data_IF_530787480647
#
_entry.id   IF_530787480647
#
_cell.length_a   1.000
_cell.length_b   1.000
_cell.length_c   1.000
_cell.angle_alpha   90.00
_cell.angle_beta   90.00
_cell.angle_gamma   90.00
#
_symmetry.space_group_name_H-M   'P 1'
#
loop_
_entity.id
_entity.type
_entity.pdbx_description
1 polymer ?
#
# COMPACT_ATOMS: atom_id res chain seq x y z
N UNK A 1 -7.14 12.84 3.43
CA UNK A 1 -7.82 12.13 2.73
C UNK A 1 -8.51 12.98 1.75
N UNK A 2 -8.47 12.94 0.06
CA UNK A 2 -8.55 13.81 -0.98
C UNK A 2 -10.19 14.32 -1.16
N UNK A 3 -10.56 15.30 -1.22
CA UNK A 3 -11.76 16.22 -1.31
C UNK A 3 -13.12 15.39 -1.79
N UNK A 4 -14.32 16.00 -1.10
CA UNK A 4 -15.82 15.39 -1.40
C UNK A 4 -16.27 14.88 -2.68
N UNK A 5 -15.54 14.90 -3.97
CA UNK A 5 -15.85 14.13 -4.89
C UNK A 5 -14.43 13.14 -5.83
N UNK A 6 -13.77 12.78 -5.08
CA UNK A 6 -11.98 12.03 -5.64
C UNK A 6 -13.08 10.71 -6.00
N UNK A 7 -13.30 10.33 -6.98
CA UNK A 7 -13.50 8.71 -7.15
C UNK A 7 -12.71 7.58 -7.92
N UNK A 8 -11.23 8.19 -7.41
CA UNK A 8 -10.02 7.31 -7.89
C UNK A 8 -9.06 7.33 -6.88
N UNK A 9 -8.25 6.00 -6.78
CA UNK A 9 -7.27 6.38 -6.24
C UNK A 9 -5.78 5.66 -6.91
N UNK A 10 -5.00 6.73 -6.92
CA UNK A 10 -3.82 6.15 -7.73
C UNK A 10 -2.57 5.51 -6.77
N UNK A 11 -1.53 5.22 -7.45
CA UNK A 11 -0.17 5.46 -6.82
C UNK A 11 0.01 6.52 -5.64
N UNK A 12 0.48 5.81 -4.37
CA UNK A 12 0.70 6.28 -2.95
C UNK A 12 -0.55 7.19 -2.48
N UNK A 13 -1.68 7.25 -2.80
CA UNK A 13 -2.67 7.76 -2.85
C UNK A 13 -3.59 7.13 -1.39
N UNK A 14 -3.74 7.85 -0.45
CA UNK A 14 -4.36 7.38 1.01
C UNK A 14 -6.23 7.05 1.21
N UNK A 15 -6.20 5.58 1.20
CA UNK A 15 -7.51 5.15 1.21
C UNK A 15 -7.98 4.41 2.74
N UNK A 16 -9.34 4.72 3.14
CA UNK A 16 -9.45 3.76 4.28
C UNK A 16 -10.70 2.72 3.70
N UNK A 17 -10.38 1.34 4.34
CA UNK A 17 -10.69 -0.25 3.91
C UNK A 17 -10.98 -0.66 4.98
N UNK A 18 -12.22 -1.74 4.70
CA UNK A 18 -12.74 -2.76 6.22
C UNK A 18 -11.34 -3.75 5.26
N UNK A 19 -10.97 -4.31 6.14
CA UNK A 19 -10.85 -5.47 6.11
C UNK A 19 -12.01 -7.11 5.67
N UNK A 20 -12.01 -7.21 4.94
CA UNK A 20 -12.74 -9.05 4.36
C UNK A 20 -12.06 -9.67 4.60
N UNK A 21 -11.25 -9.98 4.71
CA UNK A 21 -10.43 -11.53 5.20
C UNK A 21 -8.83 -11.27 6.02
N UNK A 22 -8.75 -11.95 6.70
CA UNK A 22 -7.38 -11.76 8.11
C UNK A 22 -6.54 -13.11 7.88
N UNK A 23 -5.72 -13.59 8.01
CA UNK A 23 -4.96 -14.50 8.52
C UNK A 23 -4.44 -14.39 9.88
N UNK A 24 -5.06 -16.09 10.51
CA UNK A 24 -5.71 -16.30 12.21
C UNK A 24 -4.55 -15.52 12.73
N UNK A 25 -4.60 -15.20 13.85
CA UNK A 25 -3.03 -14.85 14.99
C UNK A 25 -2.37 -16.05 15.21
N UNK A 26 -2.80 -17.27 14.97
CA UNK A 26 -1.58 -17.93 15.25
C UNK A 26 -0.90 -18.41 14.14
N UNK A 27 -1.43 -17.76 12.42
CA UNK A 27 -0.67 -18.50 11.57
C UNK A 27 0.17 -16.81 10.86
N UNK A 28 0.00 -15.56 11.48
CA UNK A 28 0.44 -14.90 11.61
C UNK A 28 1.97 -14.72 12.32
N UNK A 29 2.65 -15.87 11.33
CA UNK A 29 4.69 -16.09 11.87
C UNK A 29 4.65 -14.68 12.14
N UNK A 30 5.59 -14.86 13.56
CA UNK A 30 6.39 -13.77 14.35
C UNK A 30 7.15 -13.57 12.98
N UNK A 31 7.29 -12.68 12.13
CA UNK A 31 8.20 -11.96 10.82
C UNK A 31 7.32 -12.23 9.46
N UNK A 32 6.24 -12.95 9.56
CA UNK A 32 5.44 -12.99 7.96
C UNK A 32 4.15 -12.28 8.40
N UNK A 33 4.04 -10.94 8.05
CA UNK A 33 2.32 -10.55 8.63
C UNK A 33 1.82 -9.24 9.53
N UNK A 34 1.17 -8.51 9.08
CA UNK A 34 0.17 -7.50 9.80
C UNK A 34 0.18 -7.94 10.77
N UNK A 35 0.80 -7.71 12.33
CA UNK A 35 0.72 -8.09 13.51
C UNK A 35 -0.62 -7.49 13.78
N UNK A 36 -1.62 -7.70 14.15
CA UNK A 36 -2.92 -7.46 15.13
C UNK A 36 -3.75 -7.08 14.09
N UNK A 37 -3.95 -7.49 12.81
CA UNK A 37 -5.19 -7.07 11.82
C UNK A 37 -6.49 -7.90 12.06
N UNK A 38 -7.65 -7.10 12.55
CA UNK A 38 -8.82 -8.20 12.58
C UNK A 38 -9.36 -8.12 11.62
N UNK A 39 -10.40 -9.37 10.65
CA UNK A 39 -11.90 -8.96 10.16
C UNK A 39 -12.69 -8.40 9.84
N UNK A 40 -12.87 -7.33 9.52
CA UNK A 40 -13.97 -6.43 9.74
C UNK A 40 -13.48 -5.00 10.48
N UNK A 41 -12.11 -4.78 11.12
CA UNK A 41 -11.14 -3.66 11.28
C UNK A 41 -11.15 -2.31 9.93
N UNK A 42 -11.51 -1.49 10.30
CA UNK A 42 -11.05 -0.19 9.53
C UNK A 42 -9.98 0.25 9.49
N UNK A 43 -9.21 0.24 8.47
CA UNK A 43 -7.88 0.44 8.17
C UNK A 43 -7.57 1.61 7.45
N UNK A 44 -6.10 2.32 7.30
CA UNK A 44 -5.82 3.07 6.56
C UNK A 44 -5.01 2.44 5.51
N UNK A 45 -4.92 2.56 4.48
CA UNK A 45 -3.97 2.38 3.40
C UNK A 45 -3.26 3.30 2.51
N UNK A 46 -2.22 2.66 1.98
CA UNK A 46 -1.19 3.25 0.63
C UNK A 46 -1.78 2.51 -0.65
N UNK A 47 -1.66 2.90 -1.99
CA UNK A 47 -2.38 2.17 -2.78
C UNK A 47 -0.51 2.20 -3.11
N UNK A 48 -0.25 1.11 -3.63
CA UNK A 48 1.63 0.81 -3.82
C UNK A 48 1.34 0.46 -5.50
N UNK A 49 0.27 -0.51 -5.95
CA UNK A 49 0.33 -0.82 -7.03
C UNK A 49 -1.29 -0.69 -7.75
N UNK A 50 -0.93 -0.55 -9.12
CA UNK A 50 -2.21 -0.42 -9.72
C UNK A 50 -2.15 -1.14 -11.07
N UNK A 51 -3.39 -1.46 -11.42
CA UNK A 51 -3.47 -1.75 -13.15
C UNK A 51 -3.62 -1.04 -13.90
N UNK A 52 -4.10 0.05 -13.38
CA UNK A 52 -4.17 1.21 -14.37
C UNK A 52 -3.06 2.11 -14.74
N UNK A 53 -3.12 2.07 -16.11
CA UNK A 53 -1.21 2.79 -16.19
C UNK A 53 -1.40 4.34 -15.79
N UNK A 54 -0.34 4.67 -15.20
CA UNK A 54 0.23 6.07 -14.64
C UNK A 54 1.35 6.63 -15.52
N UNK A 55 0.95 7.61 -16.22
CA UNK A 55 1.82 8.40 -17.00
C UNK A 55 3.02 9.21 -16.13
N UNK A 56 4.44 9.00 -15.90
CA UNK A 56 5.33 9.86 -15.32
C UNK A 56 5.70 10.90 -15.94
N UNK A 57 6.66 11.76 -15.62
CA UNK A 57 6.99 13.04 -15.86
C UNK A 57 8.20 13.00 -17.42
N UNK A 58 8.63 11.59 -17.29
CA UNK A 58 9.60 11.26 -18.24
C UNK A 58 8.74 10.74 -19.72
N UNK A 59 7.34 10.93 -19.41
CA UNK A 59 6.63 10.81 -20.52
C UNK A 59 6.28 9.08 -20.61
N UNK A 60 7.69 8.13 -19.70
CA UNK A 60 6.89 6.84 -19.51
C UNK A 60 5.65 6.47 -19.11
N UNK A 61 5.42 5.20 -18.96
CA UNK A 61 4.26 4.79 -18.54
C UNK A 61 4.34 3.36 -17.66
N UNK A 62 3.61 3.45 -16.33
CA UNK A 62 4.00 2.20 -15.60
C UNK A 62 2.46 1.68 -15.02
N UNK A 63 2.34 0.33 -15.07
CA UNK A 63 1.30 -0.49 -14.82
C UNK A 63 1.45 -2.10 -14.29
N UNK A 64 1.05 -2.33 -13.07
CA UNK A 64 1.23 -3.66 -12.20
C UNK A 64 -0.01 -4.61 -13.44
N UNK A 65 0.12 -5.76 -12.52
CA UNK A 65 -0.39 -6.77 -13.30
C UNK A 65 -1.90 -6.87 -11.93
N UNK A 66 -1.29 -6.45 -11.05
CA UNK A 66 -2.72 -6.46 -9.72
C UNK A 66 -2.84 -5.14 -9.23
N UNK A 67 -3.64 -4.73 -8.19
CA UNK A 67 -4.04 -3.34 -7.33
C UNK A 67 -3.30 -4.18 -6.29
N UNK A 68 -2.74 -3.38 -5.38
CA UNK A 68 -2.12 -3.56 -3.70
C UNK A 68 -2.49 -2.23 -2.92
N UNK A 69 -1.87 -2.72 -2.15
CA UNK A 69 -2.13 -1.37 -0.55
C UNK A 69 -1.46 -2.35 0.44
N UNK A 70 -0.45 -1.30 1.26
CA UNK A 70 0.01 -1.28 2.08
C UNK A 70 -0.98 -0.65 3.36
N UNK A 71 -1.29 -1.12 4.35
CA UNK A 71 -1.52 -0.52 5.81
C UNK A 71 -1.04 -0.13 6.47
N UNK A 72 -0.72 1.02 6.88
CA UNK A 72 -0.34 1.80 7.41
C UNK A 72 -0.96 2.75 8.65
N UNK A 73 0.05 3.12 10.08
CA UNK A 73 -0.64 3.88 11.21
C UNK A 73 -1.04 5.33 10.72
N UNK A 74 -1.19 5.98 11.74
CA UNK A 74 -1.89 7.50 11.38
C UNK A 74 -0.51 8.33 11.48
N UNK A 75 0.31 7.89 12.02
CA UNK A 75 2.49 7.79 11.73
C UNK A 75 2.56 7.99 10.14
N UNK A 76 1.52 7.79 9.39
CA UNK A 76 2.00 6.96 7.82
C UNK A 76 2.99 6.36 7.94
N UNK A 77 3.50 5.50 8.68
CA UNK A 77 4.64 4.43 8.92
C UNK A 77 3.71 3.05 9.02
N UNK A 78 4.38 2.02 7.75
CA UNK A 78 3.66 0.52 7.29
C UNK A 78 3.52 0.03 8.89
N UNK A 79 2.06 -0.56 9.24
CA UNK A 79 1.90 -1.31 10.49
C UNK A 79 2.89 -3.07 10.46
N UNK A 80 3.09 -3.33 8.89
CA UNK A 80 4.13 -4.36 9.07
C UNK A 80 5.23 -4.20 8.79
N UNK A 81 5.88 -5.92 9.05
CA UNK A 81 7.85 -5.44 9.27
C UNK A 81 8.21 -5.90 8.02
N UNK A 82 7.50 -6.06 7.03
CA UNK A 82 7.70 -7.07 5.37
C UNK A 82 7.12 -5.89 3.87
N UNK A 83 7.11 -5.85 2.95
CA UNK A 83 5.93 -5.72 2.10
C UNK A 83 7.04 -6.76 0.83
N UNK A 84 5.76 -7.30 0.11
CA UNK A 84 5.70 -7.90 -1.02
C UNK A 84 5.24 -7.70 -2.34
N UNK A 85 6.32 -8.04 -3.16
CA UNK A 85 6.01 -7.79 -4.36
C UNK A 85 6.99 -6.02 -4.75
N UNK A 86 6.89 -5.62 -6.06
CA UNK A 86 7.49 -4.71 -6.35
C UNK A 86 6.52 -3.74 -6.09
N UNK A 87 7.14 -2.61 -5.85
CA UNK A 87 6.58 -0.95 -5.38
C UNK A 87 6.55 -0.16 -6.43
N UNK A 88 5.68 0.89 -6.71
CA UNK A 88 5.83 1.97 -7.84
C UNK A 88 7.20 3.21 -6.57
N UNK A 89 8.14 3.87 -7.81
CA UNK A 89 9.22 4.77 -7.69
C UNK A 89 7.95 6.14 -6.57
N UNK A 90 7.26 6.37 -7.27
CA UNK A 90 5.71 7.34 -7.35
C UNK A 90 5.99 7.42 -5.73
N UNK A 91 5.98 6.65 -4.71
CA UNK A 91 5.79 6.49 -3.15
C UNK A 91 7.06 7.19 -2.62
N UNK A 92 7.72 7.38 -3.26
CA UNK A 92 8.87 8.30 -2.82
C UNK A 92 8.94 9.57 -2.89
N UNK A 93 8.02 10.40 -4.26
CA UNK A 93 7.54 11.62 -3.90
C UNK A 93 6.71 11.82 -2.95
N UNK A 94 5.85 11.22 -2.46
CA UNK A 94 4.67 10.83 -1.74
C UNK A 94 5.25 10.86 -0.15
N UNK A 95 6.42 10.73 0.32
CA UNK A 95 6.97 10.75 1.57
C UNK A 95 6.49 9.54 1.98
N UNK A 96 6.52 8.22 1.32
CA UNK A 96 6.44 7.09 1.59
C UNK A 96 7.89 6.17 2.01
N UNK A 97 9.01 7.12 2.28
CA UNK A 97 10.29 6.17 2.18
C UNK A 97 10.59 4.76 2.98
N UNK A 98 9.73 4.71 4.19
CA UNK A 98 10.00 3.33 5.16
C UNK A 98 9.23 2.27 4.28
N UNK A 99 8.48 2.45 3.54
CA UNK A 99 7.88 1.27 2.12
C UNK A 99 8.84 1.19 1.21
N UNK A 100 9.07 2.20 0.47
CA UNK A 100 9.98 1.75 -0.26
C UNK A 100 11.64 1.11 0.11
N UNK A 101 11.92 1.24 1.47
CA UNK A 101 12.95 0.90 1.92
C UNK A 101 12.84 -0.42 2.72
N UNK A 102 11.20 -1.52 2.87
CA UNK A 102 11.33 -2.51 2.88
C UNK A 102 10.70 -2.87 1.80
N UNK A 103 10.76 -2.35 0.36
CA UNK A 103 10.48 -3.38 -0.53
C UNK A 103 11.76 -4.15 -1.11
N UNK A 104 11.13 -5.16 -1.82
CA UNK A 104 12.21 -6.18 -2.85
C UNK A 104 12.62 -5.14 -4.16
N UNK A 105 12.15 -4.61 -4.49
CA UNK A 105 11.84 -3.94 -6.06
C UNK A 105 11.05 -2.52 -5.94
N UNK A 106 11.85 -1.88 -6.68
CA UNK A 106 11.05 -0.42 -6.47
C UNK A 106 11.24 -0.08 -8.05
N UNK A 107 10.26 -0.15 -9.02
CA UNK A 107 10.40 0.52 -10.57
C UNK A 107 9.19 1.60 -10.60
#
# INVERSE_FOLDING_TARGET
>A
LGGSGKRYAGLGDLIVAVVKDALPPSAARKGAGIAGVKKGEIVKAVVVRTSKEVRRPDGSYIRFDDNAAVIINEQMNPRGTRIFGPVARELREKNFMKIVSLAPEVL
#
